data_IF_169264898695
#
_entry.id   IF_169264898695
#
_cell.length_a   1.000
_cell.length_b   1.000
_cell.length_c   1.000
_cell.angle_alpha   90.00
_cell.angle_beta   90.00
_cell.angle_gamma   90.00
#
_symmetry.space_group_name_H-M   'P 1'
#
loop_
_entity.id
_entity.type
_entity.pdbx_description
1 polymer ?
#
# COMPACT_ATOMS: atom_id res chain seq x y z
N UNK A 1 -10.45 15.51 -12.21
CA UNK A 1 -9.93 14.16 -12.57
C UNK A 1 -10.96 13.32 -11.60
N UNK A 2 -10.82 12.05 -12.30
CA UNK A 2 -11.60 10.36 -11.51
C UNK A 2 -11.02 9.54 -11.81
N UNK A 3 -10.57 8.71 -10.49
CA UNK A 3 -10.01 7.61 -10.56
C UNK A 3 -11.58 6.98 -10.86
N UNK A 4 -11.16 5.59 -11.92
CA UNK A 4 -12.12 4.66 -12.28
C UNK A 4 -11.99 3.28 -11.27
N UNK A 5 -12.79 2.93 -10.51
CA UNK A 5 -12.41 1.41 -9.99
C UNK A 5 -13.82 0.40 -10.13
N UNK A 6 -12.64 -0.72 -10.96
CA UNK A 6 -13.91 -1.61 -10.69
C UNK A 6 -14.51 -2.99 -9.52
N UNK A 7 -15.09 -3.10 -9.05
CA UNK A 7 -15.48 -4.08 -8.02
C UNK A 7 -15.42 -5.43 -8.82
N UNK A 8 -14.38 -6.43 -8.41
CA UNK A 8 -14.38 -8.06 -8.94
C UNK A 8 -15.24 -8.75 -7.88
N UNK A 9 -15.81 -8.25 -6.60
CA UNK A 9 -16.55 -8.85 -5.78
C UNK A 9 -17.45 -7.65 -5.06
N UNK A 10 -18.75 -8.60 -5.33
CA UNK A 10 -19.42 -7.75 -4.87
C UNK A 10 -19.73 -6.97 -3.48
N UNK A 11 -19.44 -7.59 -2.49
CA UNK A 11 -18.62 -7.72 -1.08
C UNK A 11 -17.59 -5.91 -0.92
N UNK A 12 -16.60 -6.14 -2.15
CA UNK A 12 -15.69 -5.13 -2.45
C UNK A 12 -16.48 -3.49 -1.70
N UNK A 13 -15.63 -2.92 -1.03
CA UNK A 13 -15.72 -1.39 -1.13
C UNK A 13 -15.07 -0.64 -1.43
N UNK A 14 -15.54 0.51 -2.00
CA UNK A 14 -14.92 1.45 -3.10
C UNK A 14 -14.10 2.22 -2.28
N UNK A 15 -12.48 2.88 -2.66
CA UNK A 15 -11.61 3.68 -1.86
C UNK A 15 -12.52 5.05 -1.34
N UNK A 16 -12.72 5.18 -0.70
CA UNK A 16 -13.11 6.50 0.05
C UNK A 16 -12.23 7.44 0.73
N UNK A 17 -12.35 8.44 0.95
CA UNK A 17 -11.77 9.40 1.99
C UNK A 17 -12.85 9.50 3.34
N UNK A 18 -12.22 9.79 4.38
CA UNK A 18 -12.72 10.07 5.43
C UNK A 18 -13.63 11.47 5.44
N UNK A 19 -12.50 12.19 5.08
CA UNK A 19 -13.05 13.72 5.00
C UNK A 19 -12.54 14.76 3.71
N UNK A 20 -13.24 15.65 2.94
CA UNK A 20 -13.22 15.98 1.37
C UNK A 20 -11.55 16.06 1.65
N UNK A 21 -10.92 16.86 1.95
CA UNK A 21 -9.89 17.13 1.92
C UNK A 21 -8.55 16.35 2.39
N UNK A 22 -8.70 14.73 2.58
CA UNK A 22 -7.78 13.88 3.18
C UNK A 22 -7.36 13.50 1.78
N UNK A 23 -5.84 13.51 1.76
CA UNK A 23 -4.93 12.91 0.54
C UNK A 23 -5.53 11.45 0.27
N UNK A 24 -5.90 10.59 1.58
CA UNK A 24 -5.65 9.73 1.06
C UNK A 24 -7.02 8.79 1.11
N UNK A 25 -7.23 7.67 0.36
CA UNK A 25 -8.63 7.40 -0.19
C UNK A 25 -8.49 5.68 0.75
N UNK A 26 -9.21 5.21 1.74
CA UNK A 26 -9.36 4.44 2.37
C UNK A 26 -9.43 3.00 1.68
N UNK A 27 -8.12 2.10 2.18
CA UNK A 27 -8.49 0.70 1.59
C UNK A 27 -9.08 -0.09 2.41
N UNK A 28 -9.84 -1.02 2.16
CA UNK A 28 -11.14 -2.49 2.30
C UNK A 28 -10.69 -3.50 2.00
N UNK A 29 -10.58 -4.64 3.19
CA UNK A 29 -9.95 -6.02 3.34
C UNK A 29 -11.28 -6.38 2.59
N UNK A 30 -11.33 -7.53 1.73
CA UNK A 30 -12.13 -7.87 0.76
C UNK A 30 -11.71 -9.40 0.66
N UNK A 31 -12.62 -10.43 1.22
CA UNK A 31 -12.25 -11.79 1.58
C UNK A 31 -12.42 -12.02 0.12
N UNK A 32 -11.40 -12.87 -0.41
CA UNK A 32 -11.18 -13.90 -1.44
C UNK A 32 -11.38 -15.39 -1.18
N UNK A 33 -12.30 -15.81 -1.57
CA UNK A 33 -13.02 -17.45 -1.69
C UNK A 33 -12.03 -18.23 -2.02
N UNK A 34 -11.08 -17.77 -3.04
CA UNK A 34 -9.73 -18.75 -3.55
C UNK A 34 -8.71 -18.55 -2.50
N UNK A 35 -8.73 -18.09 -1.73
CA UNK A 35 -7.75 -17.70 -0.85
C UNK A 35 -7.54 -19.29 0.80
N UNK A 36 -6.47 -19.77 0.48
CA UNK A 36 -6.27 -21.09 1.43
C UNK A 36 -6.38 -20.52 2.66
N UNK A 37 -6.10 -21.60 4.08
CA UNK A 37 -6.19 -21.88 5.42
C UNK A 37 -5.04 -20.97 5.59
N UNK A 38 -4.30 -21.27 4.86
CA UNK A 38 -2.72 -20.55 5.40
C UNK A 38 -2.80 -19.00 5.85
N UNK A 39 -3.82 -17.77 5.31
CA UNK A 39 -3.98 -16.96 5.27
C UNK A 39 -5.62 -16.45 5.70
N UNK A 40 -6.46 -17.44 5.76
CA UNK A 40 -7.67 -17.09 6.33
C UNK A 40 -7.87 -17.95 7.65
N UNK A 41 -8.45 -17.34 8.76
CA UNK A 41 -9.18 -18.04 9.87
C UNK A 41 -10.20 -17.31 9.92
N UNK A 42 -11.19 -18.79 10.20
CA UNK A 42 -12.65 -18.88 9.84
C UNK A 42 -13.21 -19.08 11.37
N UNK A 43 -14.21 -17.86 11.66
CA UNK A 43 -15.05 -18.22 12.73
C UNK A 43 -16.73 -17.74 12.70
N UNK A 44 -17.32 -18.84 13.23
CA UNK A 44 -18.87 -18.36 12.91
C UNK A 44 -19.47 -17.81 11.26
N UNK A 45 -18.90 -18.66 10.18
CA UNK A 45 -18.76 -17.86 8.68
C UNK A 45 -18.31 -16.92 8.57
N UNK A 46 -17.63 -16.56 9.45
CA UNK A 46 -16.71 -15.02 9.15
C UNK A 46 -15.45 -15.16 8.72
N UNK A 47 -14.66 -14.97 7.48
CA UNK A 47 -13.31 -15.32 7.08
C UNK A 47 -12.30 -14.22 7.39
N UNK A 48 -11.76 -13.55 8.46
CA UNK A 48 -10.65 -13.18 8.64
C UNK A 48 -9.29 -13.69 8.25
N UNK A 49 -9.15 -12.47 7.78
CA UNK A 49 -7.05 -12.39 6.93
C UNK A 49 -6.59 -12.26 8.17
N UNK A 50 -5.72 -13.48 8.25
CA UNK A 50 -4.44 -13.57 9.47
C UNK A 50 -3.26 -12.79 8.94
N UNK A 51 -2.68 -12.85 9.98
CA UNK A 51 -0.63 -12.10 9.57
C UNK A 51 -0.66 -12.74 10.79
N UNK A 52 0.42 -13.52 10.88
CA UNK A 52 1.15 -13.84 12.10
C UNK A 52 2.47 -13.11 11.83
N UNK A 53 3.47 -12.97 13.62
CA UNK A 53 4.41 -12.23 13.76
C UNK A 53 5.24 -12.59 12.52
N UNK A 54 6.14 -11.38 12.57
CA UNK A 54 7.18 -11.17 11.78
C UNK A 54 6.99 -11.85 9.65
N UNK A 55 5.62 -11.94 9.49
CA UNK A 55 4.92 -12.10 8.78
C UNK A 55 4.99 -11.25 7.45
N UNK A 56 5.22 -11.33 5.94
CA UNK A 56 4.13 -10.57 5.15
C UNK A 56 3.31 -10.84 4.31
N UNK A 57 2.07 -10.46 4.33
CA UNK A 57 1.01 -10.77 3.40
C UNK A 57 0.49 -10.41 2.31
N UNK A 58 -0.18 -10.41 1.46
CA UNK A 58 -1.03 -9.63 0.45
C UNK A 58 -2.26 -9.63 0.43
N UNK A 59 -2.65 -8.74 0.94
CA UNK A 59 -4.55 -8.42 1.60
C UNK A 59 -5.37 -7.99 0.26
N UNK A 60 -6.00 -8.53 -0.43
CA UNK A 60 -6.92 -8.60 -1.20
C UNK A 60 -8.06 -7.25 -0.80
N UNK A 61 -7.94 -6.58 -1.41
CA UNK A 61 -9.30 -5.49 -1.39
C UNK A 61 -10.43 -5.80 -2.49
N UNK A 62 -10.45 -6.35 -3.55
CA UNK A 62 -11.52 -6.71 -4.23
C UNK A 62 -12.14 -5.85 -5.14
N UNK A 63 -10.71 -4.48 -5.70
CA UNK A 63 -11.06 -3.83 -6.53
C UNK A 63 -9.93 -3.97 -7.96
N UNK A 64 -9.79 -3.49 -8.69
CA UNK A 64 -8.96 -2.86 -9.90
C UNK A 64 -9.22 -1.20 -10.02
N UNK A 65 -8.56 -1.08 -10.39
CA UNK A 65 -8.04 0.55 -10.57
C UNK A 65 -7.35 0.83 -11.88
N UNK A 66 -7.94 1.80 -13.01
CA UNK A 66 -7.49 2.36 -13.96
C UNK A 66 -6.58 3.84 -13.58
N UNK A 67 -5.06 3.57 -13.55
CA UNK A 67 -4.97 4.55 -12.65
C UNK A 67 -4.59 6.20 -13.95
N UNK A 68 -4.74 7.12 -14.00
CA UNK A 68 -4.62 7.87 -15.00
C UNK A 68 -2.86 7.88 -15.24
N UNK A 69 -2.87 8.23 -16.91
CA UNK A 69 -1.57 8.30 -17.08
C UNK A 69 -1.04 9.85 -16.46
N UNK A 70 0.36 9.70 -16.41
CA UNK A 70 1.26 10.32 -15.65
C UNK A 70 1.21 10.48 -14.19
N UNK A 71 0.37 9.33 -13.92
CA UNK A 71 0.46 9.22 -11.93
C UNK A 71 0.58 7.95 -12.12
N UNK A 72 0.89 7.65 -10.89
CA UNK A 72 0.69 6.32 -9.46
C UNK A 72 -0.13 6.11 -8.75
N UNK A 73 -1.13 5.28 -8.07
CA UNK A 73 -2.13 5.12 -6.83
C UNK A 73 -0.81 4.05 -6.14
N UNK A 74 -0.17 5.40 -4.95
CA UNK A 74 0.79 4.95 -4.02
C UNK A 74 -0.48 4.71 -2.70
N UNK A 75 0.16 3.39 -2.45
CA UNK A 75 -0.66 2.69 -1.14
C UNK A 75 0.53 2.93 0.29
N UNK A 76 -0.03 3.48 0.84
CA UNK A 76 0.20 3.99 2.36
C UNK A 76 -0.10 3.89 3.71
N UNK A 77 0.47 3.87 4.80
CA UNK A 77 0.05 3.38 5.57
C UNK A 77 -1.01 4.30 6.29
N UNK A 78 -1.93 3.80 6.94
CA UNK A 78 -3.04 4.45 7.87
C UNK A 78 -2.60 4.16 9.43
N UNK A 79 -2.50 5.55 9.55
CA UNK A 79 -1.80 5.79 11.03
C UNK A 79 -2.58 4.91 12.17
N UNK A 80 -3.69 4.48 12.15
CA UNK A 80 -4.46 3.90 13.13
C UNK A 80 -4.12 2.59 12.88
N UNK A 81 -3.76 2.10 12.15
CA UNK A 81 -3.16 0.43 11.19
C UNK A 81 -2.02 0.30 11.83
N UNK A 82 -1.13 1.37 11.41
CA UNK A 82 -0.09 1.42 11.77
C UNK A 82 0.93 1.10 13.10
N UNK A 83 0.02 2.05 13.97
CA UNK A 83 0.23 2.48 15.45
C UNK A 83 -0.41 1.16 16.27
N UNK A 84 -1.34 1.15 15.68
CA UNK A 84 -2.41 0.40 17.16
C UNK A 84 -2.11 -0.99 16.75
N UNK A 85 -2.03 -1.41 15.33
CA UNK A 85 -2.11 -2.97 14.99
C UNK A 85 -0.26 -3.15 14.68
N UNK A 86 0.40 -2.38 14.71
CA UNK A 86 2.05 -2.73 14.30
C UNK A 86 1.39 -3.38 13.00
N UNK A 87 0.77 -2.85 12.02
CA UNK A 87 0.95 -3.29 10.50
C UNK A 87 1.29 -2.51 9.62
N UNK A 88 2.34 -2.77 9.11
CA UNK A 88 2.74 -2.03 7.68
C UNK A 88 3.12 -2.04 6.56
N UNK A 89 2.59 -1.12 5.71
CA UNK A 89 2.56 -1.48 4.37
C UNK A 89 4.10 -1.73 3.47
N UNK A 90 4.26 -2.98 2.50
CA UNK A 90 4.97 -3.02 1.92
C UNK A 90 5.71 -2.45 1.00
N UNK A 91 4.83 -3.07 -0.48
CA UNK A 91 5.19 -2.86 -1.66
C UNK A 91 4.09 -1.77 -1.79
N UNK A 92 4.17 -0.90 -2.46
CA UNK A 92 3.39 0.59 -2.25
C UNK A 92 2.92 1.29 -4.06
N UNK A 93 3.45 0.47 -4.98
CA UNK A 93 3.27 1.24 -6.30
C UNK A 93 1.98 0.45 -7.19
N UNK A 94 0.99 1.36 -7.54
CA UNK A 94 0.23 0.57 -8.25
C UNK A 94 0.46 1.26 -9.60
N UNK A 95 0.98 1.14 -10.76
CA UNK A 95 1.67 1.68 -11.90
C UNK A 95 0.16 2.08 -12.95
N UNK A 96 0.19 3.11 -13.31
CA UNK A 96 -0.48 3.00 -14.95
C UNK A 96 -0.72 1.81 -15.86
N UNK A 97 -1.87 1.32 -16.39
CA UNK A 97 -1.85 0.41 -16.93
C UNK A 97 -1.73 -1.08 -16.44
N UNK A 98 -1.41 -0.92 -14.78
CA UNK A 98 -2.00 -2.34 -13.95
C UNK A 98 -3.26 -2.66 -14.37
N UNK A 99 -3.94 -3.76 -14.83
CA UNK A 99 -4.72 -4.07 -14.53
C UNK A 99 -5.32 -5.29 -13.51
N UNK A 100 -4.85 -5.34 -12.83
CA UNK A 100 -4.74 -6.93 -11.72
C UNK A 100 -5.85 -5.96 -10.59
N UNK A 101 -6.09 -7.13 -10.25
CA UNK A 101 -6.56 -6.74 -8.48
C UNK A 101 -5.57 -6.04 -7.44
N UNK A 102 -6.01 -4.57 -6.60
CA UNK A 102 -5.65 -3.84 -6.18
C UNK A 102 -5.09 -4.57 -4.62
N UNK A 103 -4.04 -5.36 -4.19
CA UNK A 103 -3.62 -5.91 -3.15
C UNK A 103 -2.85 -5.20 -2.03
N UNK A 104 -2.62 -5.12 -0.71
CA UNK A 104 -2.46 -4.38 0.02
C UNK A 104 -1.20 -5.30 0.75
N UNK A 105 0.11 -4.81 0.34
CA UNK A 105 1.45 -6.08 1.35
C UNK A 105 1.04 -5.41 2.61
N UNK A 106 0.89 -6.23 3.24
CA UNK A 106 0.98 -5.82 4.66
C UNK A 106 1.76 -7.17 5.43
N UNK A 107 3.05 -5.73 6.45
CA UNK A 107 3.92 -6.73 7.33
C UNK A 107 3.42 -6.28 8.42
N UNK A 108 3.38 -7.58 9.36
CA UNK A 108 3.29 -7.60 11.09
C UNK A 108 4.59 -7.56 11.92
N UNK A 109 4.67 -6.41 12.52
CA UNK A 109 5.84 -5.85 13.21
C UNK A 109 5.70 -6.04 14.37
N UNK A 110 4.62 -6.63 14.75
CA UNK A 110 4.03 -6.60 16.09
C UNK A 110 4.11 -8.36 16.54
N UNK A 111 4.50 -8.20 17.90
CA UNK A 111 4.52 -9.93 18.78
C UNK A 111 3.03 -10.95 18.59
N UNK A 112 2.02 -10.38 18.20
CA UNK A 112 0.97 -11.16 18.35
C UNK A 112 0.30 -11.21 16.95
N UNK A 113 -0.20 -12.17 16.41
CA UNK A 113 -1.40 -12.38 15.04
C UNK A 113 -2.16 -11.59 15.00
N UNK A 114 -2.58 -10.63 13.85
CA UNK A 114 -3.19 -10.38 13.85
C UNK A 114 -4.60 -10.82 12.81
N UNK A 115 -5.47 -10.27 13.18
CA UNK A 115 -6.77 -11.04 12.29
C UNK A 115 -7.36 -9.56 11.86
N UNK A 116 -7.84 -9.62 10.09
CA UNK A 116 -8.49 -8.65 9.80
C UNK A 116 -9.88 -8.79 9.50
N UNK A 117 -10.67 -8.38 10.03
CA UNK A 117 -12.39 -8.57 9.86
C UNK A 117 -13.01 -8.23 7.98
N UNK A 118 -13.53 -9.18 7.40
CA UNK A 118 -13.94 -8.66 6.45
C UNK A 118 -14.92 -6.97 6.25
N UNK A 119 -14.27 -6.32 5.18
CA UNK A 119 -14.56 -4.48 5.30
C UNK A 119 -13.91 -4.07 6.22
N UNK A 120 -13.06 -4.00 6.80
CA UNK A 120 -11.74 -3.11 7.49
C UNK A 120 -10.91 -2.66 6.45
N UNK A 121 -10.60 -1.26 7.35
CA UNK A 121 -10.05 -0.51 6.46
C UNK A 121 -8.07 -0.90 6.97
N UNK A 122 -7.63 -1.29 6.03
CA UNK A 122 -6.41 -1.41 6.07
C UNK A 122 -5.02 -0.71 5.56
N UNK A 123 -5.61 -0.02 4.69
CA UNK A 123 -4.71 1.41 4.08
C UNK A 123 -4.86 2.30 3.57
N UNK A 124 -4.42 3.03 2.98
CA UNK A 124 -4.87 3.85 2.05
C UNK A 124 -4.18 4.16 0.98
N UNK A 125 -4.61 5.04 -0.14
CA UNK A 125 -4.13 4.89 -1.63
C UNK A 125 -4.44 6.56 -1.91
N UNK A 126 -3.26 7.25 -1.87
CA UNK A 126 -2.74 8.64 -2.48
C UNK A 126 -2.64 8.07 -3.75
N UNK A 127 -3.45 9.32 -4.85
CA UNK A 127 -3.09 9.17 -6.50
C UNK A 127 -2.07 10.51 -6.65
N UNK A 128 -0.98 10.11 -7.21
CA UNK A 128 0.41 10.55 -6.83
C UNK A 128 0.42 10.88 -8.20
N UNK A 129 1.00 12.26 -8.88
CA UNK A 129 1.62 12.59 -10.12
C UNK A 129 3.23 11.78 -10.29
N UNK A 130 3.35 11.13 -11.10
CA UNK A 130 4.69 11.08 -11.60
C UNK A 130 5.54 11.92 -13.05
N UNK A 131 6.87 12.35 -12.70
CA UNK A 131 7.85 12.21 -13.94
C UNK A 131 8.22 10.97 -14.24
N UNK A 132 7.98 11.03 -15.63
CA UNK A 132 8.31 9.66 -16.18
C UNK A 132 9.70 10.46 -16.93
N UNK A 133 11.10 9.81 -16.62
CA UNK A 133 12.06 9.91 -17.17
C UNK A 133 12.66 9.14 -17.74
N UNK A 134 13.55 9.54 -19.19
CA UNK A 134 14.77 8.54 -19.39
C UNK A 134 15.92 8.23 -18.50
N UNK A 135 16.41 7.50 -18.43
CA UNK A 135 17.64 6.88 -17.74
C UNK A 135 18.94 6.68 -18.72
N UNK A 136 19.48 7.72 -18.72
CA UNK A 136 20.95 7.79 -19.51
C UNK A 136 22.10 7.69 -18.70
N UNK A 137 23.24 6.67 -18.85
CA UNK A 137 24.42 6.32 -18.06
C UNK A 137 25.40 7.44 -18.66
N UNK A 138 26.23 8.18 -17.63
CA UNK A 138 26.84 9.08 -17.52
C UNK A 138 28.56 8.80 -17.04
N UNK A 139 29.45 8.69 -17.79
CA UNK A 139 30.83 8.63 -17.11
C UNK A 139 31.02 9.65 -16.75
N UNK A 140 30.41 11.02 -16.59
CA UNK A 140 31.04 11.83 -15.58
C UNK A 140 30.26 12.00 -14.26
N UNK A 141 31.49 11.45 -13.31
CA UNK A 141 31.01 11.04 -12.05
C UNK A 141 30.50 12.44 -11.06
N UNK A 142 29.17 12.09 -10.40
CA UNK A 142 28.04 13.06 -10.02
C UNK A 142 29.43 13.79 -8.78
N UNK A 143 30.21 13.12 -7.99
CA UNK A 143 31.06 13.86 -7.05
C UNK A 143 31.84 15.20 -7.51
N UNK A 144 32.72 15.17 -8.85
CA UNK A 144 33.31 16.26 -9.15
C UNK A 144 32.31 17.41 -9.34
N UNK A 145 31.04 17.33 -8.82
CA UNK A 145 30.38 18.55 -8.98
C UNK A 145 30.37 18.92 -6.95
N UNK A 146 31.28 19.84 -6.70
CA UNK A 146 30.78 20.35 -5.41
C UNK A 146 29.87 20.82 -4.87
N UNK A 147 28.99 20.10 -4.08
CA UNK A 147 28.24 20.49 -3.56
C UNK A 147 27.91 20.43 -2.02
N UNK A 148 27.24 21.58 -1.49
CA UNK A 148 27.33 21.43 0.31
C UNK A 148 27.19 19.89 0.72
N UNK A 149 26.40 19.11 0.13
CA UNK A 149 25.71 17.78 0.70
C UNK A 149 27.17 16.41 0.38
N UNK A 150 27.52 16.46 -0.61
CA UNK A 150 28.87 15.87 -0.92
C UNK A 150 28.39 14.44 -1.45
N UNK A 151 28.86 13.18 -1.00
CA UNK A 151 28.44 11.82 -0.34
C UNK A 151 27.35 11.58 0.73
N UNK A 152 27.39 12.52 1.72
CA UNK A 152 26.89 12.53 2.99
C UNK A 152 25.01 12.03 2.77
N UNK A 153 25.27 10.89 3.86
CA UNK A 153 23.93 10.37 4.01
C UNK A 153 24.04 9.12 5.27
N UNK A 154 22.36 8.41 5.39
CA UNK A 154 22.67 7.83 6.51
C UNK A 154 23.03 8.32 8.06
N UNK A 155 23.09 9.75 8.50
CA UNK A 155 23.28 10.30 9.90
C UNK A 155 24.52 11.68 9.17
N UNK A 156 24.80 11.75 8.05
CA UNK A 156 25.70 12.51 8.13
C UNK A 156 25.70 14.05 8.28
N UNK A 157 24.30 14.42 8.76
CA UNK A 157 24.26 15.98 9.78
C UNK A 157 23.86 15.52 11.13
N UNK A 158 24.26 14.88 11.12
CA UNK A 158 24.12 14.34 13.31
C UNK A 158 22.98 13.75 13.43
N UNK A 159 22.51 13.87 14.99
CA UNK A 159 21.84 13.39 15.78
C UNK A 159 20.77 14.90 16.42
N UNK A 160 21.71 16.02 16.61
CA UNK A 160 21.27 16.99 17.08
C UNK A 160 22.11 18.21 16.34
#
# INVERSE_FOLDING_TARGET
>A
MKLKVYKIRSEAKLPVRAHTMDAGMDLFYCPDPSLGSNCIWEEKGIRYFRIPPGVSCLVPTGVKVEVPPGHMLEIKNKSGIAHKQKLLVGACVVDTGYTGEVYVNLHNIGGETRHISPGQKIAQAVLTPVVLCQVEETYTDPSDKNTDRGSGGFGSTGLV
#
